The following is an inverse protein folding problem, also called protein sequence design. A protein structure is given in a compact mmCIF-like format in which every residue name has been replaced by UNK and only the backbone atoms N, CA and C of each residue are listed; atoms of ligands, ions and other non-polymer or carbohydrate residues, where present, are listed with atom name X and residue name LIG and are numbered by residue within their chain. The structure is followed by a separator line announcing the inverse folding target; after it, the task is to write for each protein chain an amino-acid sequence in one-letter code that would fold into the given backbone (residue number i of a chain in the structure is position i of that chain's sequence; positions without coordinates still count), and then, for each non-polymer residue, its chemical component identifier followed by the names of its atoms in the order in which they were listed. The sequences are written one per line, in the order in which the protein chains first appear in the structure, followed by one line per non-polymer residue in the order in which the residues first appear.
data_IF_327580191697
#
_entry.id   IF_327580191697
#
_cell.length_a   1.000
_cell.length_b   1.000
_cell.length_c   1.000
_cell.angle_alpha   90.00
_cell.angle_beta   90.00
_cell.angle_gamma   90.00
#
_symmetry.space_group_name_H-M   'P 1'
#
loop_
_entity.id
_entity.type
_entity.pdbx_description
1 polymer ?
#
# COMPACT_ATOMS: atom_id res chain seq x y z
N UNK A 1 -8.54 12.61 -0.51
CA UNK A 1 -8.02 11.48 0.30
C UNK A 1 -7.09 10.41 -0.46
N UNK A 2 -6.94 10.21 -2.01
CA UNK A 2 -5.64 9.74 -2.33
C UNK A 2 -4.64 10.23 -1.98
N UNK A 3 -4.15 11.51 -1.71
CA UNK A 3 -2.61 12.18 -1.84
C UNK A 3 -2.40 12.01 -0.30
N UNK A 4 -3.34 11.56 0.62
CA UNK A 4 -3.02 10.80 2.29
C UNK A 4 -2.69 9.40 1.73
N UNK A 5 -3.53 8.88 0.93
CA UNK A 5 -2.89 7.26 0.74
C UNK A 5 -1.57 7.10 0.03
N UNK A 6 -1.02 8.14 -1.19
CA UNK A 6 0.22 8.38 -1.77
C UNK A 6 1.11 8.27 -0.70
N UNK A 7 0.81 9.58 0.21
CA UNK A 7 1.88 9.80 1.58
C UNK A 7 1.59 9.05 2.41
N UNK A 8 1.08 8.18 2.45
CA UNK A 8 1.40 6.62 3.81
C UNK A 8 1.78 6.09 3.09
N UNK A 9 1.78 5.12 1.55
CA UNK A 9 2.78 4.74 0.93
C UNK A 9 4.15 5.09 1.29
N UNK A 10 4.49 6.22 0.88
CA UNK A 10 6.08 7.10 0.65
C UNK A 10 6.50 7.04 2.31
N UNK A 11 5.62 7.65 3.72
CA UNK A 11 6.58 7.51 4.67
C UNK A 11 6.30 5.99 4.74
N UNK A 12 5.56 4.97 5.20
CA UNK A 12 5.96 3.61 5.37
C UNK A 12 6.40 2.47 5.24
N UNK A 13 6.86 2.79 3.02
CA UNK A 13 7.71 2.31 2.74
C UNK A 13 9.14 2.99 2.65
N UNK A 14 8.88 4.35 2.87
CA UNK A 14 10.36 5.19 2.92
C UNK A 14 10.84 4.52 5.01
N UNK A 15 10.65 4.89 5.44
CA UNK A 15 10.58 4.21 7.10
C UNK A 15 10.86 3.04 7.36
N UNK A 16 10.23 1.83 6.53
CA UNK A 16 10.81 0.46 6.30
C UNK A 16 12.52 0.37 5.63
N UNK A 17 12.72 1.21 4.43
CA UNK A 17 13.71 0.87 3.65
C UNK A 17 14.97 1.77 4.59
N UNK A 18 14.61 2.88 5.74
CA UNK A 18 15.47 3.42 6.58
C UNK A 18 15.83 2.47 7.52
N UNK A 19 14.76 1.22 7.99
CA UNK A 19 14.83 1.12 8.90
C UNK A 19 16.06 -0.60 8.54
N UNK A 20 15.71 -1.12 7.40
CA UNK A 20 16.61 -1.69 6.89
C UNK A 20 18.03 -1.76 6.56
N UNK A 21 18.20 -0.16 6.46
CA UNK A 21 19.62 0.25 6.02
C UNK A 21 20.28 0.85 7.69
N UNK A 22 19.60 0.53 8.58
CA UNK A 22 19.68 1.01 9.91
C UNK A 22 19.65 -0.29 10.25
N UNK A 23 19.70 -1.46 9.90
CA UNK A 23 19.48 -2.84 10.52
C UNK A 23 18.76 -3.03 11.75
N UNK A 24 18.51 -1.98 12.08
CA UNK A 24 17.12 -2.35 13.06
C UNK A 24 16.00 -3.33 12.47
N UNK A 25 15.78 -4.22 13.91
CA UNK A 25 14.95 -5.35 13.68
C UNK A 25 13.49 -4.69 13.34
N UNK A 26 12.93 -5.25 11.90
CA UNK A 26 12.05 -5.10 11.83
C UNK A 26 10.72 -5.96 12.04
N UNK A 27 10.88 -7.08 13.00
CA UNK A 27 10.22 -8.16 13.24
C UNK A 27 9.05 -8.13 14.08
N UNK A 28 9.22 -6.60 15.06
CA UNK A 28 7.90 -6.46 15.70
C UNK A 28 6.85 -5.66 14.84
N UNK A 29 7.10 -4.74 13.79
CA UNK A 29 6.14 -4.31 12.84
C UNK A 29 5.02 -5.19 12.66
N UNK A 30 4.31 -4.62 12.55
CA UNK A 30 2.82 -5.40 12.24
C UNK A 30 2.53 -5.41 10.95
N UNK A 31 2.77 -6.52 10.12
CA UNK A 31 2.08 -6.71 8.72
C UNK A 31 1.19 -5.89 8.14
N UNK A 32 0.40 -5.57 8.74
CA UNK A 32 -1.23 -4.88 8.41
C UNK A 32 -0.86 -3.65 7.95
N UNK A 33 -0.09 -2.52 8.52
CA UNK A 33 0.90 -1.76 8.80
C UNK A 33 1.23 -0.73 6.91
N UNK A 34 1.97 -2.55 6.46
CA UNK A 34 2.22 -1.82 4.88
C UNK A 34 1.19 -2.14 3.90
N UNK A 35 -0.45 -2.85 4.41
CA UNK A 35 -1.48 -2.95 3.59
C UNK A 35 -2.52 -1.78 3.90
N UNK A 36 -2.59 -1.18 4.71
CA UNK A 36 -3.35 0.08 5.64
C UNK A 36 -3.08 1.39 4.28
N UNK A 37 -2.13 1.59 4.02
CA UNK A 37 -2.15 3.03 2.95
C UNK A 37 -2.53 2.43 1.89
N UNK A 38 -2.53 1.23 1.03
CA UNK A 38 -3.12 0.48 -0.38
C UNK A 38 -4.30 0.54 -0.13
N UNK A 39 -5.52 0.63 0.92
CA UNK A 39 -6.31 0.54 1.48
C UNK A 39 -6.83 1.93 1.06
N UNK A 40 -6.49 2.74 1.89
CA UNK A 40 -6.75 4.16 1.73
C UNK A 40 -6.49 4.69 0.62
N UNK A 41 -5.06 4.36 -0.28
CA UNK A 41 -5.03 4.60 -1.64
C UNK A 41 -6.41 4.42 -2.82
N UNK A 42 -7.21 3.41 -2.57
CA UNK A 42 -7.92 2.11 -2.96
C UNK A 42 -9.32 3.34 -2.91
N UNK A 43 -9.45 3.44 -1.58
CA UNK A 43 -10.71 4.25 -1.60
C UNK A 43 -10.85 5.53 -1.88
N UNK A 44 -9.73 6.24 -2.06
CA UNK A 44 -9.38 7.51 -2.67
C UNK A 44 -9.35 7.09 -4.37
N UNK A 45 -9.71 6.55 -4.81
CA UNK A 45 -9.79 6.23 -6.34
C UNK A 45 -11.33 6.93 -6.98
N UNK A 46 -11.38 7.04 -8.03
CA UNK A 46 -12.86 7.01 -8.65
C UNK A 46 -13.32 5.82 -8.47
N UNK A 47 -14.96 5.76 -8.89
CA UNK A 47 -15.42 4.57 -8.83
C UNK A 47 -15.06 3.54 -10.09
N UNK A 48 -14.51 4.73 -11.13
CA UNK A 48 -14.17 3.75 -12.74
C UNK A 48 -12.69 2.82 -12.10
N UNK A 49 -11.83 3.85 -11.67
CA UNK A 49 -10.50 3.47 -11.64
C UNK A 49 -10.82 2.20 -10.62
N UNK A 50 -11.26 2.36 -9.40
CA UNK A 50 -11.35 1.01 -8.66
C UNK A 50 -12.30 -0.43 -9.54
N UNK A 51 -12.92 -0.17 -10.11
CA UNK A 51 -13.17 -1.22 -10.99
C UNK A 51 -12.61 -1.81 -12.15
N UNK A 52 -11.22 -0.50 -12.29
CA UNK A 52 -10.70 -0.88 -13.43
C UNK A 52 -9.43 -1.72 -12.40
N UNK A 53 -8.96 -1.55 -11.49
CA UNK A 53 -7.77 -2.31 -10.61
C UNK A 53 -8.73 -3.26 -10.02
N UNK A 54 -9.74 -3.39 -10.09
CA UNK A 54 -10.69 -5.13 -9.15
C UNK A 54 -10.37 -6.03 -10.76
N UNK A 55 -10.92 -5.30 -11.75
CA UNK A 55 -10.74 -6.52 -12.98
C UNK A 55 -9.07 -6.77 -13.62
N UNK A 56 -8.13 -5.82 -13.63
CA UNK A 56 -7.06 -6.07 -13.45
C UNK A 56 -6.67 -7.36 -11.98
N UNK A 57 -6.75 -6.93 -11.13
CA UNK A 57 -6.30 -8.14 -9.97
C UNK A 57 -7.15 -9.42 -9.98
N UNK A 58 -8.08 -9.41 -11.06
CA UNK A 58 -9.23 -10.61 -11.25
C UNK A 58 -8.67 -11.53 -12.59
N UNK A 59 -8.25 -10.62 -12.98
CA UNK A 59 -7.42 -10.91 -14.80
C UNK A 59 -5.95 -11.57 -14.18
N UNK A 60 -5.51 -11.34 -13.16
CA UNK A 60 -3.58 -11.46 -13.23
C UNK A 60 -4.09 -12.96 -11.99
N UNK A 61 -5.46 -12.89 -11.29
CA UNK A 61 -5.94 -14.02 -10.72
C UNK A 61 -6.20 -15.32 -11.26
N UNK A 62 -6.68 -15.09 -12.36
CA UNK A 62 -7.38 -16.16 -13.36
C UNK A 62 -6.69 -16.63 -14.48
N UNK A 63 -4.79 -16.47 -14.31
CA UNK A 63 -4.12 -16.69 -14.99
C UNK A 63 -3.18 -17.78 -14.41
#
# INVERSE_FOLDING_TARGET
MLIMGLLGVVIIYGGFLYLLFTGRSTVSLPWYLLLSPWICVYFGLTQTQQLSAMTWIKAKFSR
#
